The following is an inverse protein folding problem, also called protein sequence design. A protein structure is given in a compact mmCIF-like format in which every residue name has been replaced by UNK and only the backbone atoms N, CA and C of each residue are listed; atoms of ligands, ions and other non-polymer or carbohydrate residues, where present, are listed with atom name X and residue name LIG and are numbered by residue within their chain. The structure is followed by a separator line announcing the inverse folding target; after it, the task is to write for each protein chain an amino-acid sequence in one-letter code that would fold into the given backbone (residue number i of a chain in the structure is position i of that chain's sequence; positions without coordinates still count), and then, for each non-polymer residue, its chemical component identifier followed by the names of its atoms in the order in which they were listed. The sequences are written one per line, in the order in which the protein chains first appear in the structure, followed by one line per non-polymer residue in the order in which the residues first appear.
data_IF_640396785789
#
_entry.id   IF_640396785789
#
_cell.length_a   1.000
_cell.length_b   1.000
_cell.length_c   1.000
_cell.angle_alpha   90.00
_cell.angle_beta   90.00
_cell.angle_gamma   90.00
#
_symmetry.space_group_name_H-M   'P 1'
#
loop_
_entity.id
_entity.type
_entity.pdbx_description
1 polymer ?
#
# COMPACT_ATOMS: atom_id res chain seq x y z
N UNK A 1 -8.85 -53.78 -23.45
CA UNK A 1 -10.60 -54.03 -23.26
C UNK A 1 -11.12 -52.85 -22.63
N UNK A 2 -11.91 -51.62 -23.38
CA UNK A 2 -12.44 -52.69 -24.93
C UNK A 2 -12.64 -50.90 -26.06
N UNK A 3 -12.02 -50.68 -27.40
CA UNK A 3 -12.31 -49.73 -28.12
C UNK A 3 -13.55 -50.33 -29.14
N UNK A 4 -13.91 -49.14 -29.38
CA UNK A 4 -15.43 -48.98 -30.22
C UNK A 4 -15.24 -47.29 -30.68
N UNK A 5 -14.98 -47.33 -31.90
CA UNK A 5 -14.38 -47.28 -33.05
C UNK A 5 -15.46 -46.75 -33.97
N UNK A 6 -15.79 -46.09 -35.10
CA UNK A 6 -16.90 -45.57 -36.15
C UNK A 6 -17.62 -44.51 -35.97
N UNK A 7 -18.13 -43.87 -37.33
CA UNK A 7 -18.03 -43.26 -38.59
C UNK A 7 -18.03 -41.83 -38.83
N UNK A 8 -17.08 -41.29 -39.95
CA UNK A 8 -17.38 -40.41 -40.58
C UNK A 8 -18.46 -40.54 -41.21
N UNK A 9 -19.27 -39.09 -41.81
CA UNK A 9 -19.85 -38.85 -42.98
C UNK A 9 -19.68 -37.12 -42.65
N UNK A 10 -19.08 -36.47 -44.06
CA UNK A 10 -19.25 -34.92 -44.43
C UNK A 10 -20.20 -34.91 -45.31
N UNK A 11 -21.19 -34.23 -45.87
CA UNK A 11 -21.36 -33.41 -47.27
C UNK A 11 -21.10 -31.92 -46.47
N UNK A 12 -21.05 -30.88 -47.71
CA UNK A 12 -21.21 -29.39 -47.52
C UNK A 12 -22.49 -29.22 -48.63
N UNK A 13 -22.42 -27.97 -48.90
CA UNK A 13 -23.33 -27.07 -49.61
C UNK A 13 -23.23 -25.80 -49.65
N UNK A 14 -22.62 -25.16 -50.52
CA UNK A 14 -22.23 -23.62 -50.48
C UNK A 14 -23.85 -23.09 -51.91
N UNK A 15 -24.81 -22.20 -51.43
CA UNK A 15 -25.20 -21.32 -52.21
C UNK A 15 -25.31 -20.30 -52.00
N UNK A 16 -24.71 -19.30 -53.00
CA UNK A 16 -24.62 -17.77 -53.15
C UNK A 16 -25.57 -17.53 -54.07
N UNK A 17 -26.28 -16.39 -53.94
CA UNK A 17 -26.98 -15.94 -55.09
C UNK A 17 -27.20 -14.72 -55.05
N UNK A 18 -26.46 -13.40 -55.90
CA UNK A 18 -26.65 -12.03 -56.06
C UNK A 18 -28.04 -11.29 -56.45
N UNK A 19 -28.05 -10.21 -56.22
CA UNK A 19 -28.65 -9.43 -56.76
C UNK A 19 -30.26 -9.39 -56.87
N UNK A 20 -30.95 -8.07 -56.80
CA UNK A 20 -31.54 -6.84 -56.97
C UNK A 20 -32.16 -5.42 -56.45
N UNK A 21 -31.28 -4.70 -56.59
CA UNK A 21 -31.86 -3.33 -55.77
C UNK A 21 -33.11 -2.71 -57.30
N UNK A 22 -33.93 -2.10 -56.30
CA UNK A 22 -33.96 -0.28 -57.06
C UNK A 22 -33.66 0.75 -56.00
N UNK A 23 -33.18 1.94 -56.68
CA UNK A 23 -32.93 2.95 -56.48
C UNK A 23 -34.43 3.80 -56.77
N UNK A 24 -34.94 5.23 -56.83
CA UNK A 24 -34.67 6.03 -56.04
C UNK A 24 -35.66 6.99 -55.67
N UNK A 25 -35.77 7.99 -54.77
CA UNK A 25 -36.31 9.53 -54.40
C UNK A 25 -35.69 10.43 -54.25
N UNK A 26 -34.65 11.57 -54.39
CA UNK A 26 -34.58 12.45 -54.00
C UNK A 26 -35.27 13.72 -53.78
N UNK A 27 -35.53 14.81 -53.11
CA UNK A 27 -35.22 16.13 -52.59
C UNK A 27 -35.67 16.26 -51.09
N UNK A 28 -35.31 16.67 -50.10
CA UNK A 28 -34.55 18.34 -50.44
C UNK A 28 -33.78 19.00 -49.23
N UNK A 29 -32.81 19.56 -49.29
CA UNK A 29 -31.92 20.27 -48.02
C UNK A 29 -32.58 21.03 -47.27
N UNK A 30 -32.14 21.24 -45.83
CA UNK A 30 -31.44 22.33 -45.47
C UNK A 30 -31.27 21.48 -43.69
N UNK A 31 -29.82 22.47 -43.94
CA UNK A 31 -28.92 21.91 -42.70
C UNK A 31 -29.27 23.03 -41.53
N UNK A 32 -29.47 22.84 -40.55
CA UNK A 32 -29.58 23.52 -38.98
C UNK A 32 -28.65 22.54 -38.45
N UNK A 33 -27.36 23.05 -38.83
CA UNK A 33 -26.15 22.94 -37.42
C UNK A 33 -26.45 23.04 -36.42
N UNK A 34 -27.29 22.95 -35.52
CA UNK A 34 -26.92 22.60 -34.29
C UNK A 34 -25.91 21.45 -33.37
N UNK A 35 -24.81 22.28 -32.57
CA UNK A 35 -23.43 21.95 -32.01
C UNK A 35 -24.29 20.50 -31.35
N UNK A 36 -23.77 19.37 -31.71
CA UNK A 36 -23.79 18.33 -31.17
C UNK A 36 -23.16 18.36 -29.61
N UNK A 37 -24.04 18.53 -28.65
CA UNK A 37 -23.37 18.56 -27.27
C UNK A 37 -22.42 17.39 -27.18
N UNK A 38 -21.54 17.49 -27.27
CA UNK A 38 -20.03 16.41 -27.03
C UNK A 38 -20.50 15.77 -25.75
N UNK A 39 -21.27 15.04 -25.33
CA UNK A 39 -21.58 14.77 -23.82
C UNK A 39 -20.35 13.71 -23.34
N UNK A 40 -19.52 14.82 -22.62
CA UNK A 40 -17.93 14.47 -22.20
C UNK A 40 -17.72 13.25 -22.14
N UNK A 41 -16.71 13.13 -23.08
CA UNK A 41 -16.01 11.60 -22.48
C UNK A 41 -15.38 11.52 -21.22
N UNK A 42 -16.04 10.90 -20.15
CA UNK A 42 -15.57 10.75 -18.92
C UNK A 42 -14.30 10.11 -18.87
N UNK A 43 -13.37 11.25 -17.83
CA UNK A 43 -11.82 10.93 -18.10
C UNK A 43 -11.95 9.22 -17.03
N UNK A 44 -11.24 8.58 -17.92
CA UNK A 44 -10.08 7.44 -17.13
C UNK A 44 -9.08 7.02 -16.34
N UNK A 45 -8.51 7.17 -15.28
CA UNK A 45 -8.22 7.00 -14.29
C UNK A 45 -7.18 5.51 -13.96
N UNK A 46 -6.24 5.12 -14.19
CA UNK A 46 -5.76 3.66 -13.28
C UNK A 46 -4.95 4.26 -12.00
N UNK A 47 -5.36 3.88 -10.95
CA UNK A 47 -4.58 3.83 -9.57
C UNK A 47 -4.11 2.30 -9.32
N UNK A 48 -2.91 2.35 -9.43
CA UNK A 48 -2.03 0.56 -8.94
C UNK A 48 -1.56 1.19 -7.65
N UNK A 49 -2.25 0.25 -6.99
CA UNK A 49 -2.14 0.50 -5.01
C UNK A 49 -1.49 -0.87 -4.31
N UNK A 50 -1.42 -0.72 -3.46
CA UNK A 50 -1.12 -1.80 -2.27
C UNK A 50 -2.10 -2.35 -1.79
N UNK A 51 -2.27 -3.80 -1.48
CA UNK A 51 -3.13 -4.66 -1.19
C UNK A 51 -3.63 -4.15 -0.12
N UNK A 52 -3.90 -3.60 0.97
CA UNK A 52 -4.04 -3.06 2.20
C UNK A 52 -4.80 -1.72 1.32
N UNK A 53 -4.65 -1.04 1.13
CA UNK A 53 -5.21 0.42 0.93
C UNK A 53 -6.38 0.08 0.52
N UNK A 54 -7.11 -0.94 -0.12
CA UNK A 54 -8.03 -1.13 -0.83
C UNK A 54 -9.62 -0.87 -0.36
N UNK A 55 -9.54 -0.85 0.66
CA UNK A 55 -10.38 -0.12 1.64
C UNK A 55 -10.39 1.32 1.29
N UNK A 56 -9.19 1.72 1.70
CA UNK A 56 -8.61 3.35 1.56
C UNK A 56 -9.60 3.89 -0.13
N UNK A 57 -8.85 3.34 -0.70
CA UNK A 57 -9.28 3.61 -2.08
C UNK A 57 -11.10 3.55 -2.61
N UNK A 58 -11.38 2.44 -1.97
CA UNK A 58 -12.86 2.33 -2.39
C UNK A 58 -14.00 3.25 -1.72
N UNK A 59 -13.38 3.54 -0.54
CA UNK A 59 -13.92 4.82 0.41
C UNK A 59 -13.83 6.21 -0.45
N UNK A 60 -12.61 6.32 -0.78
CA UNK A 60 -11.52 7.37 -1.19
C UNK A 60 -12.40 7.79 -2.81
N UNK A 61 -11.86 6.89 -3.81
CA UNK A 61 -12.73 7.01 -5.02
C UNK A 61 -14.22 7.88 -5.19
N UNK A 62 -15.01 7.84 -4.68
CA UNK A 62 -16.48 8.15 -5.15
C UNK A 62 -16.36 9.31 -4.10
N UNK A 63 -15.67 9.95 -3.04
CA UNK A 63 -15.39 11.29 -2.26
C UNK A 63 -15.00 11.96 -3.68
N UNK A 64 -13.60 11.68 -4.08
CA UNK A 64 -12.94 12.44 -5.40
C UNK A 64 -13.90 12.46 -6.64
N UNK A 65 -14.82 11.34 -6.61
CA UNK A 65 -15.21 11.55 -7.87
C UNK A 65 -16.18 12.69 -8.09
N UNK A 66 -17.19 12.82 -6.97
CA UNK A 66 -17.78 13.73 -6.44
C UNK A 66 -17.69 15.16 -6.23
N UNK A 67 -16.13 15.26 -6.00
CA UNK A 67 -15.67 16.25 -5.48
C UNK A 67 -15.07 16.76 -7.02
N UNK A 68 -14.61 16.40 -8.10
CA UNK A 68 -14.49 16.78 -9.10
C UNK A 68 -15.81 17.25 -9.99
N UNK A 69 -16.81 16.11 -10.24
CA UNK A 69 -17.54 16.92 -11.12
C UNK A 69 -18.32 18.13 -10.36
N UNK A 70 -18.58 18.24 -9.08
CA UNK A 70 -18.43 19.71 -8.39
C UNK A 70 -17.98 20.44 -9.23
N UNK A 71 -16.28 20.37 -9.03
CA UNK A 71 -15.78 21.38 -9.58
C UNK A 71 -15.52 21.58 -10.97
N UNK A 72 -15.75 20.48 -11.64
CA UNK A 72 -16.03 20.68 -13.32
C UNK A 72 -17.09 20.59 -13.64
N UNK A 73 -18.14 21.32 -13.37
CA UNK A 73 -19.61 21.21 -14.24
C UNK A 73 -20.07 20.03 -14.73
N UNK A 74 -20.12 19.28 -13.58
CA UNK A 74 -20.48 17.91 -14.20
C UNK A 74 -19.77 16.78 -15.09
N UNK A 75 -19.03 17.25 -15.31
CA UNK A 75 -17.93 16.09 -15.51
C UNK A 75 -17.53 15.23 -14.99
N UNK A 76 -17.50 13.85 -15.27
CA UNK A 76 -16.95 12.39 -14.48
C UNK A 76 -15.70 12.08 -14.20
N UNK A 77 -15.18 11.28 -13.50
CA UNK A 77 -13.79 10.43 -13.67
C UNK A 77 -14.17 8.95 -13.08
N UNK A 78 -13.84 8.26 -13.77
CA UNK A 78 -14.11 6.42 -13.40
C UNK A 78 -12.02 6.44 -13.06
N UNK A 79 -12.30 5.90 -11.66
CA UNK A 79 -11.09 5.36 -11.23
C UNK A 79 -10.94 4.02 -11.00
N UNK A 80 -10.39 3.26 -11.94
CA UNK A 80 -10.16 1.84 -11.80
C UNK A 80 -8.67 1.89 -11.09
N UNK A 81 -9.06 0.02 -10.50
CA UNK A 81 -8.09 0.18 -9.47
C UNK A 81 -7.12 -1.15 -9.08
N UNK A 82 -6.15 -0.65 -9.69
CA UNK A 82 -5.43 -2.82 -9.19
C UNK A 82 -4.82 -2.59 -7.94
N UNK A 83 -4.57 -4.05 -7.40
CA UNK A 83 -4.25 -4.06 -5.96
C UNK A 83 -3.49 -5.04 -6.03
N UNK A 84 -2.37 -5.33 -5.16
CA UNK A 84 -1.32 -6.42 -4.58
C UNK A 84 -0.26 -6.08 -3.67
N UNK A 85 0.70 -7.34 -3.76
CA UNK A 85 1.94 -6.49 -2.98
C UNK A 85 2.73 -5.78 -3.33
N UNK A 86 2.81 -4.31 -2.76
CA UNK A 86 3.07 -3.38 -3.40
C UNK A 86 4.35 -2.89 -4.28
N UNK A 87 5.63 -4.03 -4.13
CA UNK A 87 7.09 -3.80 -4.66
C UNK A 87 6.21 -4.52 -6.20
N UNK A 88 5.38 -5.84 -6.08
CA UNK A 88 4.91 -6.65 -7.26
C UNK A 88 3.81 -5.05 -8.35
N UNK A 89 3.29 -4.59 -7.46
CA UNK A 89 2.32 -3.47 -8.54
C UNK A 89 3.25 -2.53 -9.05
N UNK A 90 4.84 -2.14 -8.29
CA UNK A 90 5.66 -1.17 -9.15
C UNK A 90 6.48 -1.68 -9.69
N UNK A 91 6.59 -3.25 -10.01
CA UNK A 91 7.04 -4.20 -10.90
C UNK A 91 6.26 -3.91 -12.24
N UNK A 92 4.69 -4.25 -11.98
CA UNK A 92 3.78 -4.57 -13.03
C UNK A 92 3.66 -3.34 -13.50
N UNK A 93 3.77 -2.20 -13.20
CA UNK A 93 4.23 -0.74 -13.47
C UNK A 93 5.41 -0.64 -14.22
N UNK A 94 6.47 -0.58 -14.30
CA UNK A 94 7.51 -0.78 -14.54
C UNK A 94 7.66 -1.64 -15.78
N UNK A 95 7.16 -2.24 -15.87
CA UNK A 95 6.97 -3.71 -17.10
C UNK A 95 5.39 -3.70 -18.36
N UNK A 96 4.80 -2.13 -18.17
CA UNK A 96 3.98 -1.70 -18.89
C UNK A 96 3.12 -1.57 -18.46
N UNK A 97 2.52 -1.95 -17.32
CA UNK A 97 0.82 -1.24 -16.77
C UNK A 97 0.55 0.42 -16.48
N UNK A 98 0.18 0.69 -18.00
CA UNK A 98 -0.13 1.90 -17.67
C UNK A 98 -1.16 2.54 -17.18
N UNK A 99 -0.29 2.45 -15.81
CA UNK A 99 -1.39 3.17 -14.65
C UNK A 99 -0.73 4.66 -14.43
N UNK A 100 -1.94 5.17 -14.73
CA UNK A 100 -2.11 6.76 -14.22
C UNK A 100 -0.99 7.40 -12.85
N UNK A 101 -1.83 7.28 -11.66
CA UNK A 101 -0.98 7.22 -10.78
C UNK A 101 -0.79 6.18 -9.78
N UNK A 102 0.36 6.09 -9.11
CA UNK A 102 0.15 5.14 -8.25
C UNK A 102 0.72 5.36 -6.68
N UNK A 103 -0.04 4.64 -5.88
CA UNK A 103 -0.14 4.75 -4.50
C UNK A 103 0.32 3.53 -3.75
N UNK A 104 1.62 3.68 -2.88
CA UNK A 104 2.25 2.71 -2.91
C UNK A 104 2.54 2.70 -1.13
N UNK A 105 2.87 1.68 -0.42
CA UNK A 105 3.22 1.39 0.72
C UNK A 105 4.65 1.58 1.41
N UNK A 106 5.56 1.96 0.40
CA UNK A 106 7.05 2.12 0.47
C UNK A 106 7.47 3.18 -0.39
N UNK A 107 9.06 3.90 -0.26
CA UNK A 107 9.76 5.20 -1.21
C UNK A 107 10.17 4.36 -2.25
N UNK A 108 10.77 3.49 -1.91
CA UNK A 108 11.26 2.26 -2.88
C UNK A 108 11.21 2.12 -3.76
N UNK A 109 9.29 2.09 -4.11
CA UNK A 109 8.62 1.66 -4.84
C UNK A 109 8.37 2.58 -6.25
N UNK A 110 8.54 3.82 -5.34
CA UNK A 110 7.98 5.14 -6.68
C UNK A 110 9.30 5.26 -7.08
N UNK A 111 10.71 5.43 -6.59
CA UNK A 111 12.12 5.25 -6.68
C UNK A 111 12.26 4.53 -7.84
N UNK A 112 11.69 3.09 -7.53
CA UNK A 112 12.21 1.92 -8.64
C UNK A 112 11.70 2.53 -9.86
N UNK A 113 10.48 3.35 -10.06
CA UNK A 113 9.70 3.78 -11.31
C UNK A 113 10.42 5.06 -11.80
N UNK A 114 10.75 5.56 -10.91
CA UNK A 114 11.41 6.77 -11.31
C UNK A 114 13.00 6.52 -11.82
N UNK A 115 13.70 5.45 -10.98
CA UNK A 115 15.03 4.92 -12.27
C UNK A 115 14.36 4.15 -13.23
N UNK A 116 13.23 3.68 -13.52
CA UNK A 116 13.29 3.45 -14.75
C UNK A 116 12.53 4.24 -15.64
N UNK A 117 12.48 5.72 -15.45
CA UNK A 117 12.22 6.67 -16.48
C UNK A 117 10.42 7.13 -16.93
N UNK A 118 10.23 6.40 -15.56
CA UNK A 118 8.50 5.79 -15.70
C UNK A 118 8.08 7.67 -14.65
N UNK A 119 8.19 7.75 -13.98
CA UNK A 119 8.33 9.25 -13.10
C UNK A 119 9.73 9.36 -12.90
N UNK A 120 9.28 10.68 -13.32
CA UNK A 120 10.78 12.14 -13.13
C UNK A 120 11.14 12.41 -12.16
N UNK A 121 12.17 12.46 -11.89
CA UNK A 121 13.32 13.49 -10.40
C UNK A 121 12.48 14.27 -9.71
N UNK A 122 12.19 14.03 -8.81
CA UNK A 122 11.86 15.43 -7.85
C UNK A 122 10.21 14.95 -7.69
N UNK A 123 9.70 13.93 -7.37
CA UNK A 123 8.56 13.55 -7.60
C UNK A 123 8.03 14.07 -6.33
N UNK A 124 8.96 13.82 -4.95
CA UNK A 124 8.44 13.41 -3.81
C UNK A 124 8.28 15.07 -3.34
N UNK A 125 8.87 15.90 -4.09
CA UNK A 125 8.45 17.35 -4.08
C UNK A 125 7.26 17.88 -4.42
N UNK A 126 6.60 17.31 -5.34
CA UNK A 126 5.32 17.92 -6.37
C UNK A 126 4.34 18.14 -5.44
N UNK A 127 4.65 17.15 -4.12
CA UNK A 127 3.06 16.94 -3.27
C UNK A 127 3.64 17.35 -2.31
N UNK A 128 2.34 17.76 -1.13
CA UNK A 128 2.82 18.29 0.26
C UNK A 128 3.52 17.40 1.16
N UNK A 129 4.13 17.46 2.46
CA UNK A 129 5.21 16.02 3.46
C UNK A 129 5.59 14.80 2.18
N UNK A 130 6.53 15.43 1.71
CA UNK A 130 7.27 14.42 0.49
C UNK A 130 6.72 13.82 -0.20
N UNK A 131 5.10 13.91 -0.57
CA UNK A 131 3.98 13.41 -1.28
C UNK A 131 3.83 12.02 -0.32
N UNK A 132 3.96 12.30 0.35
CA UNK A 132 2.83 11.01 1.61
C UNK A 132 2.31 11.82 2.47
N UNK A 133 0.77 11.39 1.89
CA UNK A 133 -1.01 11.77 2.53
C UNK A 133 -1.30 11.42 4.02
N UNK A 134 -0.33 10.18 4.16
CA UNK A 134 -0.70 9.47 5.62
C UNK A 134 0.35 8.48 5.85
N UNK A 135 0.74 8.58 6.93
CA UNK A 135 1.01 7.81 7.63
C UNK A 135 1.16 6.40 8.74
N UNK A 136 1.87 5.64 8.71
CA UNK A 136 1.49 4.59 10.04
C UNK A 136 2.82 4.31 10.70
N UNK A 137 3.10 3.71 11.75
CA UNK A 137 4.21 3.23 12.81
C UNK A 137 4.15 1.95 12.95
N UNK A 138 5.15 1.15 13.57
CA UNK A 138 4.90 0.07 14.12
C UNK A 138 4.97 -0.10 15.39
N UNK A 139 4.14 -0.95 16.18
CA UNK A 139 3.34 -0.73 17.49
C UNK A 139 3.48 -2.39 17.71
N UNK A 140 3.08 -2.31 19.13
CA UNK A 140 3.06 -4.00 19.54
C UNK A 140 1.39 -4.10 19.82
N UNK A 141 1.06 -5.25 19.31
CA UNK A 141 0.07 -5.63 20.11
C UNK A 141 -0.27 -6.88 20.66
N UNK A 142 -0.39 -6.71 22.38
CA UNK A 142 -0.46 -7.48 23.08
C UNK A 142 -1.67 -8.09 23.63
N UNK A 143 -1.97 -9.21 24.24
CA UNK A 143 -3.31 -9.79 25.13
C UNK A 143 -3.54 -8.92 26.01
N UNK A 144 -4.98 -8.90 26.68
CA UNK A 144 -5.53 -8.19 27.47
C UNK A 144 -5.08 -8.33 28.89
N UNK A 145 -4.54 -7.42 29.48
CA UNK A 145 -4.03 -7.07 30.69
C UNK A 145 -2.79 -7.58 30.83
N UNK A 146 -2.20 -7.10 29.30
CA UNK A 146 -0.46 -7.53 28.99
C UNK A 146 0.46 -8.10 30.18
N UNK A 147 0.02 -9.48 30.16
CA UNK A 147 0.64 -10.08 31.29
C UNK A 147 2.36 -10.71 31.56
N UNK A 148 2.68 -10.10 29.94
CA UNK A 148 4.27 -9.99 30.06
C UNK A 148 5.07 -8.50 30.46
N UNK A 149 3.62 -7.40 30.75
CA UNK A 149 4.55 -6.18 31.28
C UNK A 149 5.31 -5.70 30.07
N UNK A 150 4.78 -5.90 28.71
CA UNK A 150 5.57 -5.13 27.26
C UNK A 150 5.25 -3.69 27.67
N UNK A 151 6.28 -3.26 27.41
CA UNK A 151 6.04 -1.24 27.45
C UNK A 151 6.81 -0.81 26.29
N UNK A 152 8.09 -1.30 26.23
CA UNK A 152 8.90 -1.05 24.81
C UNK A 152 9.56 -2.18 24.19
N UNK A 153 11.00 -1.69 23.60
CA UNK A 153 11.66 -2.69 22.54
C UNK A 153 12.44 -3.65 23.39
N UNK A 154 12.65 -3.50 24.38
CA UNK A 154 14.11 -4.46 25.46
C UNK A 154 13.04 -5.70 26.25
N UNK A 155 11.46 -5.18 26.59
CA UNK A 155 10.99 -6.30 27.13
C UNK A 155 10.87 -7.36 26.02
N UNK A 156 10.56 -7.20 24.55
CA UNK A 156 10.66 -8.16 23.49
C UNK A 156 12.29 -8.94 23.52
N UNK A 157 12.99 -9.24 24.41
CA UNK A 157 14.36 -9.70 24.10
C UNK A 157 14.46 -10.36 25.20
N UNK A 158 13.40 -10.63 26.07
CA UNK A 158 13.43 -11.16 27.45
C UNK A 158 13.06 -12.33 27.16
N UNK A 159 13.77 -13.31 28.85
CA UNK A 159 13.83 -14.71 27.97
C UNK A 159 12.09 -15.15 28.50
N UNK A 160 11.45 -15.98 27.73
CA UNK A 160 10.18 -16.16 27.79
C UNK A 160 8.69 -15.70 27.49
N UNK A 161 9.54 -14.62 26.96
CA UNK A 161 8.54 -13.87 25.60
C UNK A 161 8.90 -14.40 24.43
N UNK A 162 7.83 -14.57 23.79
CA UNK A 162 7.23 -15.26 22.29
C UNK A 162 7.06 -13.65 21.65
N UNK A 163 7.92 -13.69 20.41
CA UNK A 163 7.19 -12.21 19.33
C UNK A 163 6.31 -13.42 18.21
N UNK A 164 5.45 -12.52 17.59
CA UNK A 164 4.97 -12.79 16.51
C UNK A 164 5.32 -11.95 15.50
N UNK A 165 5.90 -12.06 14.30
CA UNK A 165 6.46 -10.83 13.52
C UNK A 165 6.38 -11.96 11.83
N UNK A 166 6.05 -10.94 11.18
CA UNK A 166 6.44 -11.27 9.23
C UNK A 166 7.68 -11.19 9.26
N UNK A 167 7.81 -11.96 8.34
CA UNK A 167 9.33 -12.39 7.84
C UNK A 167 9.71 -10.84 7.24
N UNK A 168 11.00 -10.47 7.58
CA UNK A 168 11.53 -9.25 7.41
C UNK A 168 12.25 -9.16 5.42
N UNK A 169 12.26 -10.48 5.63
CA UNK A 169 13.03 -10.86 3.81
C UNK A 169 11.91 -10.49 2.84
N UNK A 170 10.69 -11.30 3.01
CA UNK A 170 9.62 -10.83 2.09
C UNK A 170 8.22 -10.21 2.34
N UNK A 171 8.23 -9.28 3.56
CA UNK A 171 7.28 -8.71 3.63
C UNK A 171 7.54 -7.12 4.01
N UNK A 172 6.79 -6.24 3.18
CA UNK A 172 7.06 -5.35 4.06
C UNK A 172 6.45 -4.67 5.88
N UNK A 173 5.93 -5.42 5.94
CA UNK A 173 5.71 -5.13 8.00
C UNK A 173 6.82 -5.99 8.69
N UNK A 174 7.37 -6.95 8.34
CA UNK A 174 8.70 -7.32 8.51
C UNK A 174 9.76 -6.95 8.47
N UNK A 175 9.37 -5.94 7.41
CA UNK A 175 10.50 -4.60 7.09
C UNK A 175 10.95 -3.85 7.84
N UNK A 176 9.73 -3.14 8.60
CA UNK A 176 9.42 -1.93 9.31
C UNK A 176 9.46 -2.82 10.57
N UNK A 177 9.42 -3.76 11.75
CA UNK A 177 9.16 -4.05 12.37
C UNK A 177 11.19 -4.23 12.84
N UNK A 178 11.57 -5.07 11.90
CA UNK A 178 13.22 -5.37 11.94
C UNK A 178 14.34 -3.89 12.07
N UNK A 179 13.67 -2.80 11.14
CA UNK A 179 14.67 -1.37 11.05
C UNK A 179 14.15 -0.75 12.46
N UNK A 180 12.83 -0.65 12.76
CA UNK A 180 12.49 -0.04 13.82
C UNK A 180 12.86 -0.68 15.24
N UNK A 181 13.16 -2.21 15.68
CA UNK A 181 14.07 -2.48 16.21
C UNK A 181 15.30 -2.27 16.25
N UNK A 182 15.55 -1.95 15.03
CA UNK A 182 17.42 -2.02 14.82
C UNK A 182 17.59 -0.84 15.41
N UNK A 183 16.91 0.50 14.72
CA UNK A 183 16.96 2.12 15.03
C UNK A 183 16.82 2.16 16.24
N UNK A 184 15.76 1.52 16.82
CA UNK A 184 15.70 1.97 18.45
C UNK A 184 17.14 1.06 19.17
N UNK A 185 17.85 -0.08 18.63
CA UNK A 185 19.42 -0.73 19.12
C UNK A 185 20.02 0.23 18.91
N UNK A 186 20.05 1.11 17.87
CA UNK A 186 21.19 2.03 17.51
C UNK A 186 21.03 3.35 18.73
N UNK A 187 19.96 3.66 18.61
CA UNK A 187 19.71 4.79 19.32
C UNK A 187 19.75 4.98 21.23
N UNK A 188 19.20 3.22 21.72
CA UNK A 188 19.65 3.21 23.31
C UNK A 188 20.85 2.98 22.95
N UNK A 189 22.01 2.66 22.53
CA UNK A 189 23.27 2.26 22.49
C UNK A 189 24.19 3.57 21.57
N UNK A 190 24.23 4.30 21.58
CA UNK A 190 24.38 5.83 21.18
C UNK A 190 25.46 5.78 19.74
N UNK A 191 24.49 4.85 18.62
CA UNK A 191 24.99 3.96 17.22
C UNK A 191 26.16 3.84 17.17
N UNK A 192 26.32 2.60 18.41
CA UNK A 192 26.91 1.60 18.44
C UNK A 192 25.94 0.33 17.70
N UNK A 193 26.89 -0.03 16.51
CA UNK A 193 26.29 -0.88 15.69
C UNK A 193 26.55 -2.85 15.90
N UNK A 194 27.40 -3.12 17.11
CA UNK A 194 27.71 -4.06 17.29
C UNK A 194 26.49 -4.44 18.42
N UNK A 195 26.35 -3.21 19.30
CA UNK A 195 24.87 -3.36 20.12
C UNK A 195 23.68 -3.72 19.53
N UNK A 196 23.52 -2.68 18.36
CA UNK A 196 22.34 -2.54 17.64
C UNK A 196 22.05 -4.25 16.88
N UNK A 197 23.09 -4.94 16.80
CA UNK A 197 23.44 -6.38 16.34
C UNK A 197 22.86 -7.24 16.81
N UNK A 198 23.03 -7.53 18.33
CA UNK A 198 23.34 -8.20 19.53
C UNK A 198 21.30 -8.01 19.71
N UNK A 199 21.27 -6.55 20.08
CA UNK A 199 19.41 -6.24 20.41
C UNK A 199 18.87 -7.23 19.04
N UNK A 200 19.05 -6.97 18.30
CA UNK A 200 18.35 -7.06 16.64
C UNK A 200 18.08 -9.05 16.73
N UNK A 201 19.49 -9.44 17.30
CA UNK A 201 19.87 -11.31 17.50
C UNK A 201 18.85 -11.53 18.32
N UNK A 202 18.52 -10.84 19.75
CA UNK A 202 18.26 -11.23 20.51
C UNK A 202 16.60 -11.59 20.36
N UNK A 203 16.22 -9.93 19.82
CA UNK A 203 14.63 -9.60 19.12
C UNK A 203 14.27 -11.09 18.66
N UNK A 204 14.90 -11.34 17.24
CA UNK A 204 14.88 -12.42 16.55
C UNK A 204 14.78 -13.82 16.88
N UNK A 205 15.64 -14.13 17.94
CA UNK A 205 15.46 -15.45 18.70
C UNK A 205 14.07 -15.78 19.46
N UNK A 206 13.66 -14.45 19.89
CA UNK A 206 11.88 -14.31 20.41
C UNK A 206 11.10 -14.62 19.62
N UNK A 207 11.50 -15.21 18.24
CA UNK A 207 10.29 -15.29 16.92
C UNK A 207 10.76 -16.75 16.72
N UNK A 208 9.33 -17.93 17.80
CA UNK A 208 9.58 -18.61 16.70
C UNK A 208 9.21 -19.68 14.98
N UNK A 209 8.44 -18.38 14.54
CA UNK A 209 8.40 -18.33 13.30
C UNK A 209 8.00 -17.05 12.55
N UNK A 210 8.61 -17.04 11.28
CA UNK A 210 8.36 -15.82 10.39
C UNK A 210 7.36 -15.97 9.97
N UNK A 211 6.48 -15.63 9.88
CA UNK A 211 5.10 -15.37 9.10
C UNK A 211 5.14 -14.83 7.62
N UNK A 212 4.45 -15.68 6.73
CA UNK A 212 4.58 -15.10 5.29
C UNK A 212 3.96 -13.52 5.15
N UNK A 213 3.30 -12.83 5.94
CA UNK A 213 2.55 -11.75 5.95
C UNK A 213 2.15 -11.13 7.19
N UNK A 214 1.99 -9.81 7.30
CA UNK A 214 0.95 -9.15 8.02
C UNK A 214 -0.25 -10.15 8.40
N UNK A 215 -1.04 -9.74 7.54
CA UNK A 215 -2.32 -10.87 7.70
C UNK A 215 -2.16 -12.04 8.88
N UNK A 216 -0.78 -12.99 8.17
CA UNK A 216 -0.71 -14.58 8.74
C UNK A 216 -0.22 -14.17 10.00
N UNK A 217 0.50 -13.11 10.12
CA UNK A 217 0.91 -12.70 11.01
C UNK A 217 -0.06 -12.72 12.25
N UNK A 218 -1.02 -11.54 12.13
CA UNK A 218 -2.39 -11.32 12.76
C UNK A 218 -3.01 -12.42 12.98
N UNK A 219 -3.13 -13.50 12.41
CA UNK A 219 -3.89 -14.53 12.21
C UNK A 219 -3.65 -15.59 13.32
N UNK A 220 -2.32 -15.59 13.19
CA UNK A 220 -1.55 -16.16 13.92
C UNK A 220 -1.50 -15.58 15.57
N UNK A 221 -1.40 -14.59 15.62
CA UNK A 221 -1.59 -14.12 17.70
C UNK A 221 -2.90 -14.17 17.60
N UNK A 222 -3.38 -13.76 16.85
CA UNK A 222 -4.85 -13.44 17.29
C UNK A 222 -6.44 -14.89 17.50
N UNK A 223 -5.81 -15.67 16.46
CA UNK A 223 -6.69 -16.44 16.03
C UNK A 223 -6.30 -17.84 16.72
N UNK A 224 -5.16 -17.74 15.94
CA UNK A 224 -4.07 -18.92 16.77
C UNK A 224 -3.50 -19.30 18.07
N UNK A 225 -3.98 -17.93 18.87
CA UNK A 225 -3.76 -18.05 20.23
C UNK A 225 -1.64 -17.97 20.26
N UNK A 226 -0.94 -17.59 19.55
CA UNK A 226 0.59 -18.16 19.46
C UNK A 226 1.10 -16.90 19.84
N UNK A 227 2.09 -16.69 20.52
CA UNK A 227 3.02 -15.77 20.87
C UNK A 227 2.42 -15.01 22.42
N UNK A 228 3.33 -14.20 23.06
CA UNK A 228 2.74 -13.26 23.55
C UNK A 228 2.59 -11.86 23.30
N UNK A 229 3.47 -11.04 21.67
CA UNK A 229 3.10 -9.76 21.68
C UNK A 229 3.36 -9.84 19.77
N UNK A 230 2.06 -9.32 19.41
CA UNK A 230 2.15 -9.18 17.47
C UNK A 230 2.62 -7.74 17.31
N UNK A 231 3.86 -7.43 16.83
CA UNK A 231 4.82 -6.94 16.02
C UNK A 231 4.78 -6.71 14.41
N UNK A 232 3.43 -5.38 15.13
CA UNK A 232 2.96 -5.13 13.29
C UNK A 232 2.72 -3.34 13.38
N UNK A 233 1.67 -3.14 12.26
CA UNK A 233 1.25 -1.47 12.01
C UNK A 233 0.37 -1.40 12.87
N UNK A 234 0.60 0.30 13.35
CA UNK A 234 -0.64 0.59 14.31
C UNK A 234 -2.09 0.56 13.56
N UNK A 235 -1.92 1.04 12.40
CA UNK A 235 -3.45 0.54 11.48
C UNK A 235 -4.38 -0.91 11.75
N UNK A 236 -3.33 -1.92 11.50
CA UNK A 236 -3.47 -3.36 12.00
C UNK A 236 -3.80 -3.82 12.98
N UNK A 237 -2.92 -2.70 13.91
CA UNK A 237 -2.93 -3.51 15.36
C UNK A 237 -4.52 -2.91 16.03
N UNK A 238 -4.60 -0.99 15.67
CA UNK A 238 -6.39 -0.67 16.02
C UNK A 238 -7.38 -1.46 15.14
N UNK A 239 -7.05 -2.35 13.76
CA UNK A 239 -8.67 -2.80 13.53
C UNK A 239 -8.48 -4.01 14.24
N UNK A 240 -7.35 -5.01 14.11
CA UNK A 240 -7.72 -6.01 15.29
C UNK A 240 -8.03 -6.22 16.82
N UNK A 241 -7.52 -4.67 17.57
CA UNK A 241 -8.21 -4.12 19.10
C UNK A 241 -9.67 -3.28 18.74
N UNK A 242 -10.06 -3.17 18.10
CA UNK A 242 -11.18 -2.49 18.07
C UNK A 242 -12.66 -3.40 17.16
N UNK A 243 -11.95 -3.51 16.27
CA UNK A 243 -12.75 -4.10 15.24
C UNK A 243 -13.29 -5.46 15.37
N UNK A 244 -11.95 -6.72 15.05
CA UNK A 244 -11.77 -8.00 14.58
C UNK A 244 -12.31 -8.66 16.01
N UNK A 245 -11.13 -8.02 17.25
CA UNK A 245 -11.69 -9.00 18.85
C UNK A 245 -11.57 -8.03 19.70
N UNK A 246 -12.77 -6.54 19.51
CA UNK A 246 -12.91 -6.12 20.84
C UNK A 246 -12.71 -6.55 22.30
N UNK A 247 -11.96 -6.01 23.00
CA UNK A 247 -11.32 -6.52 24.57
C UNK A 247 -10.71 -7.72 24.60
N UNK A 248 -9.99 -8.00 24.27
CA UNK A 248 -9.16 -9.24 23.90
C UNK A 248 -7.45 -8.41 23.87
N UNK A 249 -7.52 -7.52 23.03
CA UNK A 249 -5.60 -6.76 22.85
C UNK A 249 -5.86 -5.92 23.19
N UNK A 250 -4.31 -5.11 23.56
CA UNK A 250 -3.84 -3.38 24.14
C UNK A 250 -3.41 -3.56 23.06
N UNK A 251 -2.91 -2.24 22.96
CA UNK A 251 -2.03 -1.80 21.61
C UNK A 251 -0.83 -1.00 22.87
N UNK A 252 0.83 -1.40 22.79
CA UNK A 252 1.61 -0.79 23.33
C UNK A 252 2.38 0.09 22.64
N UNK A 253 2.88 1.31 22.79
CA UNK A 253 3.28 2.21 22.01
C UNK A 253 4.69 1.86 21.94
N UNK A 254 5.64 1.61 21.30
CA UNK A 254 7.00 1.66 21.87
C UNK A 254 7.34 3.23 22.04
N UNK A 255 8.80 3.54 22.99
CA UNK A 255 9.15 4.50 23.28
C UNK A 255 9.70 5.16 21.95
N UNK A 256 10.20 4.41 20.99
CA UNK A 256 10.67 4.78 19.72
C UNK A 256 10.64 3.95 18.52
N UNK A 257 10.19 4.34 17.55
CA UNK A 257 10.01 3.01 16.29
C UNK A 257 10.00 4.06 14.79
N UNK A 258 10.09 2.86 14.01
CA UNK A 258 10.37 3.72 12.64
C UNK A 258 8.43 4.03 12.20
N UNK A 259 8.97 5.37 11.30
CA UNK A 259 7.63 5.68 10.43
C UNK A 259 7.44 4.84 9.25
N UNK A 260 6.78 4.71 8.51
CA UNK A 260 5.75 4.04 7.76
C UNK A 260 5.19 4.96 6.66
N UNK A 261 5.30 5.45 5.61
CA UNK A 261 5.45 6.18 4.62
C UNK A 261 4.87 5.60 3.55
N UNK A 262 3.42 6.20 3.42
CA UNK A 262 2.19 5.59 1.92
C UNK A 262 2.40 6.36 1.25
N UNK A 263 3.77 6.55 0.46
CA UNK A 263 3.78 8.10 -0.21
C UNK A 263 3.16 7.71 -2.23
N UNK A 264 2.87 8.50 -2.65
CA UNK A 264 2.32 8.60 -3.67
C UNK A 264 2.52 9.69 -5.11
N UNK A 265 2.49 9.25 -6.53
CA UNK A 265 3.28 9.50 -7.41
C UNK A 265 2.53 9.78 -8.39
N UNK A 266 1.93 10.62 -9.53
CA UNK A 266 1.68 10.09 -10.87
C UNK A 266 2.62 9.79 -11.93
N UNK A 267 2.40 8.65 -12.81
CA UNK A 267 3.12 8.05 -13.41
C UNK A 267 3.32 9.10 -14.69
N UNK A 268 4.47 9.72 -14.59
CA UNK A 268 4.94 10.92 -15.93
C UNK A 268 4.46 10.33 -17.14
N UNK A 269 5.14 9.59 -18.19
CA UNK A 269 5.23 8.94 -19.20
C UNK A 269 3.48 8.51 -19.36
N UNK A 270 2.91 8.03 -18.77
CA UNK A 270 1.49 7.43 -18.75
C UNK A 270 0.28 8.66 -19.01
N UNK A 271 0.35 10.13 -17.81
CA UNK A 271 -0.10 10.61 -18.00
C UNK A 271 0.10 11.60 -19.19
N UNK A 272 0.93 11.62 -19.61
CA UNK A 272 1.34 12.65 -20.52
C UNK A 272 1.05 12.38 -21.73
N UNK A 273 0.90 10.66 -22.05
CA UNK A 273 0.82 9.57 -23.15
C UNK A 273 -0.84 9.66 -23.45
N UNK A 274 -1.55 9.62 -21.76
CA UNK A 274 -3.42 9.78 -22.48
C UNK A 274 -3.54 11.25 -22.12
N UNK A 275 -2.93 12.47 -21.96
CA UNK A 275 -3.68 13.38 -21.62
C UNK A 275 -4.36 13.72 -20.32
N UNK A 276 -4.01 12.81 -19.25
CA UNK A 276 -5.03 12.54 -17.84
C UNK A 276 -4.15 13.32 -16.99
N UNK A 277 -2.78 14.16 -16.93
CA UNK A 277 -2.04 14.74 -16.02
C UNK A 277 -2.88 15.54 -15.21
N UNK A 278 -3.74 16.51 -15.67
CA UNK A 278 -4.31 17.38 -14.71
C UNK A 278 -5.45 16.92 -13.85
N UNK A 279 -6.36 15.83 -14.09
CA UNK A 279 -7.04 15.00 -13.70
C UNK A 279 -6.51 14.24 -12.64
N UNK A 280 -5.12 13.41 -13.02
CA UNK A 280 -4.53 12.71 -12.26
C UNK A 280 -3.67 13.29 -10.73
N UNK A 281 -3.05 14.93 -11.40
CA UNK A 281 -2.80 15.58 -10.06
C UNK A 281 -3.74 16.30 -9.00
N UNK A 282 -5.12 16.55 -9.75
CA UNK A 282 -5.92 16.67 -8.47
C UNK A 282 -7.23 15.66 -8.05
N UNK A 283 -6.90 14.46 -8.64
CA UNK A 283 -6.86 12.91 -7.60
C UNK A 283 -6.05 12.61 -6.77
N UNK A 284 -4.45 12.78 -7.04
CA UNK A 284 -3.78 13.00 -5.82
C UNK A 284 -3.46 14.22 -5.14
N UNK A 285 -3.87 15.36 -5.39
CA UNK A 285 -4.14 16.30 -3.93
C UNK A 285 -4.97 16.44 -3.49
N UNK A 286 -6.12 16.03 -3.37
CA UNK A 286 -7.46 15.50 -2.54
C UNK A 286 -7.41 14.36 -2.11
N UNK A 287 -6.00 13.92 -1.73
CA UNK A 287 -5.94 13.16 -0.35
C UNK A 287 -5.36 13.92 0.39
N UNK A 288 -4.67 15.00 0.82
CA UNK A 288 -4.94 15.95 1.48
C UNK A 288 -5.98 16.86 1.97
N UNK A 289 -7.61 16.69 1.20
CA UNK A 289 -8.27 17.53 1.72
C UNK A 289 -8.93 16.81 2.93
N UNK A 290 -9.65 17.91 3.51
CA UNK A 290 -10.29 17.68 4.94
C UNK A 290 -11.09 15.84 5.21
N UNK A 291 -11.90 15.68 3.81
CA UNK A 291 -12.45 14.26 4.05
C UNK A 291 -11.63 12.81 3.89
N UNK A 292 -10.70 13.39 2.72
CA UNK A 292 -10.06 12.20 2.96
C UNK A 292 -9.02 12.01 3.92
N UNK A 293 -8.49 13.32 4.65
CA UNK A 293 -7.90 12.94 6.02
C UNK A 293 -8.48 12.03 7.27
N UNK A 294 -9.84 12.66 7.39
CA UNK A 294 -10.98 12.06 8.06
C UNK A 294 -11.10 10.62 7.49
N UNK A 295 -11.54 10.33 6.45
CA UNK A 295 -11.00 8.92 6.11
C UNK A 295 -9.87 7.67 6.41
N UNK A 296 -8.37 8.55 6.10
CA UNK A 296 -7.06 7.91 6.62
C UNK A 296 -7.44 7.72 8.07
N UNK A 297 -7.85 8.71 8.79
CA UNK A 297 -7.98 8.60 10.46
C UNK A 297 -8.74 7.60 10.90
N UNK A 298 -10.36 7.35 10.25
CA UNK A 298 -11.18 6.42 10.29
C UNK A 298 -10.68 4.98 10.37
N UNK A 299 -9.80 4.65 8.70
CA UNK A 299 -8.82 3.70 8.58
C UNK A 299 -7.27 3.38 9.74
N UNK A 300 -7.00 3.89 10.87
CA UNK A 300 -6.18 3.97 11.83
C UNK A 300 -4.94 4.38 11.10
N UNK A 301 -5.17 5.55 9.88
CA UNK A 301 -3.54 6.01 9.51
C UNK A 301 -3.18 7.10 9.81
N UNK A 302 -2.83 7.55 10.19
CA UNK A 302 -2.45 8.71 11.15
C UNK A 302 -2.22 9.89 9.76
N UNK A 303 -2.80 10.98 9.71
CA UNK A 303 -3.57 11.97 8.69
C UNK A 303 -2.12 13.02 8.63
N UNK A 304 -1.82 13.73 8.10
CA UNK A 304 -1.49 14.52 7.82
C UNK A 304 -2.02 16.41 8.51
N UNK A 305 -3.27 16.33 8.54
CA UNK A 305 -3.74 17.38 8.52
C UNK A 305 -3.79 17.38 10.16
N UNK A 306 -3.38 18.56 10.38
CA UNK A 306 -2.81 18.54 12.07
C UNK A 306 -4.36 18.74 12.79
N UNK A 307 -5.54 19.74 12.33
CA UNK A 307 -6.98 19.18 12.83
C UNK A 307 -7.25 17.97 12.94
N UNK A 308 -7.35 16.97 11.82
CA UNK A 308 -7.82 15.64 12.26
C UNK A 308 -7.08 14.60 13.18
N UNK A 309 -5.60 15.11 13.23
CA UNK A 309 -4.63 14.38 13.70
C UNK A 309 -5.07 14.44 15.19
N UNK A 310 -5.26 16.04 15.49
CA UNK A 310 -5.67 16.00 17.07
C UNK A 310 -7.31 15.67 17.52
N UNK A 311 -7.89 15.41 16.75
CA UNK A 311 -9.31 15.43 16.38
C UNK A 311 -9.61 13.80 16.77
N UNK A 312 -8.42 12.70 16.39
CA UNK A 312 -7.85 11.35 16.38
C UNK A 312 -7.08 10.94 17.99
N UNK A 313 -7.05 11.99 18.44
CA UNK A 313 -5.65 11.66 19.50
C UNK A 313 -5.81 10.14 20.12
N UNK A 314 -7.42 10.17 20.47
CA UNK A 314 -6.80 8.64 21.33
C UNK A 314 -6.94 7.77 20.83
N UNK A 315 -7.25 7.51 19.35
CA UNK A 315 -6.42 6.59 18.23
C UNK A 315 -5.27 6.48 17.98
N UNK A 316 -4.62 7.85 17.83
CA UNK A 316 -3.22 8.34 17.30
C UNK A 316 -2.36 8.57 18.94
N UNK A 317 -1.97 8.50 19.76
CA UNK A 317 -1.01 8.90 20.47
C UNK A 317 -0.18 8.97 20.11
N UNK A 318 0.42 10.07 20.92
CA UNK A 318 1.84 10.63 20.28
C UNK A 318 3.18 9.77 20.70
N UNK A 319 4.12 9.55 19.62
CA UNK A 319 5.17 8.74 19.58
C UNK A 319 5.94 9.44 18.69
N UNK A 320 7.78 9.03 19.36
CA UNK A 320 8.92 9.33 18.41
C UNK A 320 9.18 8.33 17.38
N UNK A 321 9.30 8.93 16.22
CA UNK A 321 9.48 8.05 15.49
C UNK A 321 10.88 8.55 14.31
N UNK A 322 11.34 7.73 13.57
CA UNK A 322 12.49 8.17 12.70
C UNK A 322 11.71 8.30 11.43
N UNK A 323 12.26 8.26 10.48
CA UNK A 323 12.36 8.34 8.83
C UNK A 323 13.56 7.15 8.31
N UNK A 324 12.87 6.35 8.08
CA UNK A 324 13.95 4.77 7.24
C UNK A 324 15.15 5.62 6.77
N UNK A 325 14.83 6.31 5.69
CA UNK A 325 16.00 7.05 4.47
C UNK A 325 16.60 7.67 5.37
N UNK A 326 16.37 8.93 6.01
CA UNK A 326 17.31 9.60 7.24
C UNK A 326 18.32 8.91 7.93
N UNK A 327 17.71 7.66 8.69
CA UNK A 327 18.50 7.01 9.43
C UNK A 327 19.69 5.96 8.94
N UNK A 328 18.81 5.12 7.70
CA UNK A 328 20.21 4.45 6.76
C UNK A 328 20.32 4.26 5.27
N UNK A 329 19.78 5.62 4.85
CA UNK A 329 19.81 5.94 3.74
C UNK A 329 18.77 5.33 2.70
N UNK A 330 19.06 5.58 1.57
CA UNK A 330 18.31 5.36 0.53
C UNK A 330 17.25 4.08 0.55
N UNK A 331 16.11 3.36 0.44
CA UNK A 331 15.97 2.07 -0.15
C UNK A 331 16.57 1.13 -0.58
N UNK A 332 17.39 1.23 -1.34
CA UNK A 332 18.05 0.31 -1.97
C UNK A 332 19.17 -0.32 -1.45
N UNK A 333 19.57 0.60 -0.64
CA UNK A 333 20.54 0.22 0.17
C UNK A 333 20.17 -0.37 1.52
N UNK A 334 19.23 0.44 2.13
CA UNK A 334 18.58 -0.56 2.95
C UNK A 334 18.79 -2.12 2.63
N UNK A 335 17.93 -2.18 1.36
CA UNK A 335 17.48 -3.69 1.23
C UNK A 335 18.47 -4.59 0.72
N UNK A 336 19.38 -3.74 0.27
CA UNK A 336 20.93 -4.50 0.28
C UNK A 336 22.08 -4.70 1.60
N UNK A 337 21.38 -3.94 2.28
CA UNK A 337 22.45 -3.87 3.90
C UNK A 337 21.49 -5.36 4.26
N UNK A 338 20.49 -5.07 4.07
CA UNK A 338 20.01 -5.64 5.68
C UNK A 338 19.30 -6.95 4.89
N UNK A 339 17.98 -7.02 3.96
CA UNK A 339 17.36 -8.02 3.75
C UNK A 339 17.78 -8.59 2.21
N UNK A 340 18.86 -8.84 1.31
CA UNK A 340 19.18 -9.39 0.82
C UNK A 340 19.62 -10.81 0.80
N UNK A 341 20.10 -12.12 0.12
CA UNK A 341 20.47 -12.82 0.45
C UNK A 341 21.99 -12.65 1.26
N UNK A 342 22.62 -12.99 2.34
CA UNK A 342 23.61 -13.21 3.22
C UNK A 342 23.20 -11.63 4.37
N UNK A 343 22.37 -10.69 3.85
CA UNK A 343 21.77 -9.81 4.28
C UNK A 343 22.10 -9.59 5.94
N UNK A 344 21.78 -8.82 6.39
CA UNK A 344 22.11 -8.61 8.11
C UNK A 344 21.08 -9.25 8.98
N UNK A 345 19.70 -9.71 8.57
CA UNK A 345 18.38 -10.14 8.92
C UNK A 345 19.14 -11.75 8.91
N UNK A 346 19.62 -12.23 7.70
CA UNK A 346 20.18 -13.93 7.55
C UNK A 346 21.44 -14.25 8.91
N UNK A 347 21.90 -13.13 8.82
CA UNK A 347 23.31 -13.21 9.68
C UNK A 347 22.98 -13.11 11.34
N UNK A 348 21.68 -12.12 11.95
CA UNK A 348 21.27 -12.35 12.98
C UNK A 348 20.00 -13.37 13.20
N UNK A 349 19.31 -14.03 12.32
CA UNK A 349 18.23 -14.60 12.35
C UNK A 349 18.90 -16.06 13.22
N UNK A 350 18.43 -16.81 13.59
CA UNK A 350 18.25 -18.38 14.34
C UNK A 350 18.87 -19.29 13.27
N UNK A 351 19.99 -20.19 13.72
CA UNK A 351 19.99 -20.96 12.56
C UNK A 351 19.31 -22.16 13.24
N UNK A 352 18.35 -22.61 12.16
CA UNK A 352 17.43 -23.63 12.49
C UNK A 352 18.17 -25.04 12.16
#
# INVERSE_FOLDING_TARGET
MNARIFSLAAIGTALALSACSPKSGQNTAAESSAPAADGGKGIKLLNVSYDVARDFYKEYNPLFAKEYQAKHNGETVDIQQSHGGSSKQALSVANGLAADVVTMNQTSDIELLEQKGLIKPDWAKRLPDNAVPYTSTTVFLVRKGNPKQIKDWPDLTKNGVQIVIANPKTTGNGRYAFLGAYGYGLKANNGDENKAKEFAAALLKNAPVFENGGRAATTTFSQRNIGDVLITFENEANHVSKKLAPNQFEIVYPSYTILSESPVAAVDSVVEKKGTRAAAEEYLQYLWSKPAQELAAKLYLRPRDAEVLAAHKADFPEIETFSPNEKFGPWEGIMKKYFSDGGLVDQLSPKK
#
